data_IF_727616706309
#
_entry.id   IF_727616706309
#
_cell.length_a   1.000
_cell.length_b   1.000
_cell.length_c   1.000
_cell.angle_alpha   90.00
_cell.angle_beta   90.00
_cell.angle_gamma   90.00
#
_symmetry.space_group_name_H-M   'P 1'
#
loop_
_entity.id
_entity.type
_entity.pdbx_description
1 polymer ?
#
# COMPACT_ATOMS: atom_id res chain seq x y z
N UNK A 1 -19.19 17.76 -11.17
CA UNK A 1 -18.02 17.16 -11.50
C UNK A 1 -16.77 17.69 -11.73
N UNK A 2 -16.15 18.04 -10.88
CA UNK A 2 -14.83 18.84 -10.97
C UNK A 2 -13.81 18.13 -11.32
N UNK A 3 -13.67 17.02 -12.16
CA UNK A 3 -12.35 16.41 -12.52
C UNK A 3 -11.73 16.48 -13.71
N UNK A 4 -11.65 17.34 -13.90
CA UNK A 4 -10.16 17.76 -14.47
C UNK A 4 -9.00 18.63 -13.81
N UNK A 5 -9.53 18.95 -12.87
CA UNK A 5 -7.96 20.08 -12.37
C UNK A 5 -7.47 19.34 -10.60
N UNK A 6 -6.40 19.16 -10.98
CA UNK A 6 -5.85 19.33 -9.57
C UNK A 6 -6.27 20.24 -8.33
N UNK A 7 -6.55 19.62 -7.32
CA UNK A 7 -6.72 20.54 -6.24
C UNK A 7 -5.76 20.99 -5.34
N UNK A 8 -5.47 22.84 -6.03
CA UNK A 8 -4.01 23.51 -5.23
C UNK A 8 -3.86 23.12 -3.64
N UNK A 9 -4.88 23.25 -2.96
CA UNK A 9 -5.24 23.35 -1.62
C UNK A 9 -5.10 22.14 -0.94
N UNK A 10 -5.53 20.94 -1.54
CA UNK A 10 -5.29 19.63 -1.57
C UNK A 10 -3.50 19.41 -0.92
N UNK A 11 -2.84 19.72 -2.36
CA UNK A 11 -1.58 19.70 -2.23
C UNK A 11 -0.87 20.30 -1.30
N UNK A 12 -1.05 21.51 -0.74
CA UNK A 12 -0.24 22.28 0.12
C UNK A 12 -0.64 21.74 1.64
N UNK A 13 -1.66 21.09 1.96
CA UNK A 13 -1.88 20.30 3.49
C UNK A 13 -0.99 18.90 2.90
N UNK A 14 -1.01 18.36 2.12
CA UNK A 14 -0.39 16.87 1.04
C UNK A 14 1.51 17.03 1.56
N UNK A 15 1.78 18.34 0.83
CA UNK A 15 2.84 18.67 0.99
C UNK A 15 3.75 19.25 2.41
N UNK A 16 2.75 19.85 3.42
CA UNK A 16 3.22 19.97 5.00
C UNK A 16 2.44 18.60 5.68
N UNK A 17 2.45 17.86 5.26
CA UNK A 17 2.53 16.30 6.14
C UNK A 17 3.76 15.98 5.31
N UNK A 18 4.18 15.55 4.24
CA UNK A 18 5.33 14.75 3.62
C UNK A 18 6.43 15.52 4.37
N UNK A 19 6.73 16.62 4.26
CA UNK A 19 7.63 17.74 4.90
C UNK A 19 7.83 17.42 6.33
N UNK A 20 6.86 17.59 6.88
CA UNK A 20 7.03 17.39 8.13
C UNK A 20 7.00 15.24 8.83
N UNK A 21 6.66 14.85 8.26
CA UNK A 21 6.53 12.94 8.28
C UNK A 21 8.68 13.24 7.64
N UNK A 22 9.19 14.10 6.24
CA UNK A 22 10.22 13.56 6.78
C UNK A 22 11.40 14.63 7.31
N UNK A 23 10.71 15.40 7.91
CA UNK A 23 11.91 16.40 9.16
C UNK A 23 11.70 15.17 10.21
N UNK A 24 11.08 14.39 10.88
CA UNK A 24 10.59 13.26 12.02
C UNK A 24 11.35 12.04 11.72
N UNK A 25 11.91 12.05 10.51
CA UNK A 25 12.43 10.98 9.82
C UNK A 25 11.42 9.36 9.74
N UNK A 26 10.23 9.99 9.30
CA UNK A 26 9.00 8.70 9.04
C UNK A 26 9.07 8.89 7.70
N UNK A 27 8.64 7.47 7.67
CA UNK A 27 8.64 7.18 5.66
C UNK A 27 7.16 7.05 5.87
N UNK A 28 6.55 7.84 4.42
CA UNK A 28 5.17 7.63 4.32
C UNK A 28 5.30 6.83 3.14
N UNK A 29 4.44 5.96 3.27
CA UNK A 29 3.74 5.29 1.88
C UNK A 29 2.40 5.76 1.12
N UNK A 30 2.84 6.16 -0.21
CA UNK A 30 1.62 7.30 -0.41
C UNK A 30 0.68 5.73 -1.50
N UNK A 31 -0.72 5.71 -1.18
CA UNK A 31 -1.44 5.35 -2.07
C UNK A 31 -2.20 5.98 -2.90
N UNK A 32 -1.73 5.76 -4.27
CA UNK A 32 -2.37 6.07 -5.82
C UNK A 32 -3.50 6.11 -6.08
N UNK A 33 -3.68 4.85 -5.56
CA UNK A 33 -5.45 4.45 -6.12
C UNK A 33 -5.62 3.46 -4.80
N UNK A 34 -7.26 3.76 -4.34
CA UNK A 34 -7.88 2.83 -3.19
C UNK A 34 -8.98 2.55 -3.30
N UNK A 35 -9.53 0.94 -3.66
CA UNK A 35 -10.52 0.97 -4.16
C UNK A 35 -11.76 0.28 -3.03
N UNK A 36 -11.79 -0.17 -1.77
CA UNK A 36 -12.49 0.41 -0.73
C UNK A 36 -13.17 1.82 -0.46
N UNK A 37 -12.62 2.45 -1.21
CA UNK A 37 -13.09 4.08 -1.13
C UNK A 37 -14.09 4.65 -1.73
N UNK A 38 -15.13 5.44 -1.21
CA UNK A 38 -16.01 6.04 -2.44
C UNK A 38 -14.31 7.36 -3.12
N UNK A 39 -14.27 6.97 -3.94
CA UNK A 39 -13.22 8.24 -4.42
C UNK A 39 -13.78 8.29 -5.70
N UNK A 40 -13.96 9.37 -6.56
CA UNK A 40 -13.91 10.16 -7.55
C UNK A 40 -12.61 9.78 -7.95
N UNK A 41 -11.97 8.42 -9.06
CA UNK A 41 -11.25 8.46 -9.16
C UNK A 41 -11.09 8.80 -10.65
N UNK A 42 -9.97 9.47 -11.18
CA UNK A 42 -10.07 9.60 -13.06
C UNK A 42 -10.48 7.93 -13.51
N UNK A 43 -11.03 8.46 -14.79
CA UNK A 43 -11.13 7.14 -15.23
C UNK A 43 -9.76 5.99 -15.71
N UNK A 44 -10.09 5.22 -16.27
CA UNK A 44 -8.72 4.23 -16.01
C UNK A 44 -8.26 4.74 -17.57
N UNK A 45 -7.06 5.00 -17.41
CA UNK A 45 -5.71 4.85 -18.83
C UNK A 45 -6.37 6.32 -19.96
N UNK A 46 -6.93 7.25 -19.03
CA UNK A 46 -7.56 8.61 -19.03
C UNK A 46 -6.41 9.58 -19.09
N UNK A 47 -6.47 10.27 -19.62
CA UNK A 47 -5.23 11.56 -19.70
C UNK A 47 -5.44 12.13 -18.02
N UNK A 48 -6.02 12.87 -17.76
CA UNK A 48 -6.76 13.27 -16.24
C UNK A 48 -6.15 12.06 -14.98
N UNK A 49 -6.31 10.91 -15.59
CA UNK A 49 -5.06 9.75 -14.48
C UNK A 49 -3.61 9.74 -14.64
N UNK A 50 -3.52 10.07 -16.20
CA UNK A 50 -1.95 10.13 -16.65
C UNK A 50 -1.76 11.40 -15.63
N UNK A 51 -2.32 12.71 -15.72
CA UNK A 51 -1.55 14.44 -14.91
C UNK A 51 -2.03 13.88 -13.56
N UNK A 52 -2.56 13.34 -12.98
CA UNK A 52 -2.99 12.79 -11.62
C UNK A 52 -1.33 12.14 -11.01
N UNK A 53 -1.22 10.90 -11.99
CA UNK A 53 -0.15 10.22 -11.16
C UNK A 53 1.17 10.53 -11.72
N UNK A 54 1.13 11.41 -13.04
CA UNK A 54 2.51 11.98 -12.59
C UNK A 54 3.07 13.33 -12.39
N UNK A 55 1.75 13.75 -11.48
CA UNK A 55 1.76 15.25 -10.93
C UNK A 55 2.46 14.63 -9.68
N UNK A 56 1.51 13.55 -9.23
CA UNK A 56 2.24 12.72 -8.00
C UNK A 56 3.84 12.58 -7.99
N UNK A 57 3.98 11.84 -8.66
CA UNK A 57 5.58 11.39 -9.22
C UNK A 57 6.44 12.29 -9.07
N UNK A 58 6.38 13.73 -9.77
CA UNK A 58 7.13 14.98 -10.24
C UNK A 58 7.37 15.46 -8.86
N UNK A 59 5.96 15.63 -7.81
CA UNK A 59 6.24 16.70 -6.59
C UNK A 59 7.01 15.68 -5.28
N UNK A 60 7.01 14.43 -5.42
CA UNK A 60 7.12 14.01 -4.20
C UNK A 60 8.19 12.67 -4.40
N UNK A 61 8.75 12.98 -5.25
CA UNK A 61 9.68 11.81 -5.86
C UNK A 61 11.07 12.25 -5.37
N UNK A 62 11.23 13.29 -5.02
CA UNK A 62 12.26 14.02 -4.14
C UNK A 62 12.51 13.97 -2.70
N UNK A 63 11.30 13.41 -2.02
CA UNK A 63 11.47 13.14 -0.76
C UNK A 63 11.80 11.91 -0.51
N UNK A 64 12.98 11.51 0.20
CA UNK A 64 13.59 10.31 0.36
C UNK A 64 13.06 9.36 1.38
N UNK A 65 12.17 9.81 2.07
CA UNK A 65 11.13 8.98 2.86
C UNK A 65 9.80 8.47 2.31
N UNK A 66 10.05 8.65 1.13
CA UNK A 66 8.27 8.83 -0.17
C UNK A 66 8.22 7.02 -0.52
N UNK A 67 7.36 6.81 -0.45
CA UNK A 67 7.65 5.09 -1.42
C UNK A 67 5.97 5.23 -1.59
N UNK A 68 6.11 4.72 -2.95
CA UNK A 68 4.78 4.42 -3.68
C UNK A 68 4.50 3.10 -3.67
N UNK A 69 2.80 3.57 -3.18
CA UNK A 69 1.92 2.04 -2.80
C UNK A 69 1.09 2.41 -4.17
N UNK A 70 1.20 1.78 -5.42
CA UNK A 70 0.16 1.98 -6.43
C UNK A 70 -0.76 1.50 -6.35
N UNK A 71 -1.62 0.90 -5.40
CA UNK A 71 -2.96 0.89 -5.01
C UNK A 71 -2.86 0.09 -3.57
N UNK A 72 -4.17 0.03 -3.25
CA UNK A 72 -5.11 -0.50 -1.67
C UNK A 72 -5.78 -1.11 -1.99
N UNK A 73 -6.05 -2.32 -1.48
CA UNK A 73 -6.74 -3.86 -1.81
C UNK A 73 -6.65 -4.08 -3.32
N UNK A 74 -5.51 -4.45 -3.89
CA UNK A 74 -5.41 -4.40 -5.43
C UNK A 74 -6.38 -5.65 -5.72
N UNK A 75 -6.89 -6.39 -4.80
CA UNK A 75 -7.39 -8.05 -4.74
C UNK A 75 -9.30 -7.59 -5.45
N UNK A 76 -9.42 -5.80 -5.65
CA UNK A 76 -10.57 -5.79 -6.04
C UNK A 76 -10.28 -5.18 -7.66
N UNK A 77 -9.12 -5.26 -8.13
CA UNK A 77 -8.75 -5.02 -9.11
C UNK A 77 -8.58 -5.89 -10.15
N UNK A 78 -9.70 -6.38 -11.07
CA UNK A 78 -9.41 -7.42 -12.10
C UNK A 78 -8.57 -7.47 -13.33
N UNK A 79 -8.40 -5.99 -13.71
CA UNK A 79 -7.08 -5.85 -14.79
C UNK A 79 -5.73 -5.32 -14.05
N UNK A 80 -4.92 -6.76 -14.16
CA UNK A 80 -3.74 -6.93 -13.48
C UNK A 80 -2.60 -6.28 -14.14
N UNK A 81 -2.95 -6.36 -15.61
CA UNK A 81 -1.79 -5.49 -16.50
C UNK A 81 -2.27 -4.03 -16.09
N UNK A 82 -3.45 -2.97 -15.63
CA UNK A 82 -3.70 -2.10 -15.59
C UNK A 82 -2.59 -1.54 -14.59
N UNK A 83 -2.79 -2.20 -13.28
CA UNK A 83 -1.74 -2.14 -12.44
C UNK A 83 -0.73 -2.23 -12.48
N UNK A 84 -0.11 -2.57 -13.55
CA UNK A 84 1.66 -2.94 -13.93
C UNK A 84 1.71 -1.55 -14.57
N UNK A 85 0.64 -1.13 -15.42
CA UNK A 85 0.74 0.43 -16.57
C UNK A 85 0.88 1.20 -15.48
N UNK A 86 0.17 1.29 -14.22
CA UNK A 86 0.37 2.61 -13.86
C UNK A 86 1.30 2.64 -12.97
N UNK A 87 1.78 1.39 -12.20
CA UNK A 87 3.18 1.38 -11.68
C UNK A 87 4.51 1.63 -12.87
N UNK A 88 4.52 0.91 -13.61
CA UNK A 88 5.49 1.31 -15.13
C UNK A 88 5.69 2.90 -15.22
N UNK A 89 4.52 3.82 -15.19
CA UNK A 89 4.19 4.99 -15.70
C UNK A 89 4.56 5.89 -14.21
N UNK A 90 4.57 5.36 -13.06
CA UNK A 90 5.11 6.15 -11.68
C UNK A 90 7.03 5.81 -11.74
N UNK A 91 7.28 4.66 -12.00
CA UNK A 91 8.81 4.61 -11.87
C UNK A 91 9.90 4.91 -13.04
N UNK A 92 9.03 5.14 -14.21
CA UNK A 92 9.95 5.60 -15.71
C UNK A 92 9.50 7.12 -15.30
N UNK A 93 9.12 7.86 -14.26
CA UNK A 93 8.51 9.19 -14.03
C UNK A 93 9.85 9.49 -12.81
N UNK A 94 10.01 8.44 -11.77
CA UNK A 94 10.44 8.70 -10.69
C UNK A 94 12.34 8.78 -10.78
N UNK A 95 12.90 9.95 -10.71
CA UNK A 95 14.18 9.61 -11.28
C UNK A 95 15.08 9.60 -9.88
N UNK A 96 14.47 9.68 -8.77
CA UNK A 96 15.27 8.71 -7.31
C UNK A 96 14.53 7.62 -7.57
N UNK A 97 14.29 6.61 -7.63
CA UNK A 97 14.17 4.91 -7.99
C UNK A 97 13.63 4.98 -6.62
N UNK A 98 12.05 5.72 -6.36
CA UNK A 98 11.85 5.23 -4.54
C UNK A 98 11.08 3.75 -5.02
N UNK A 99 11.54 3.10 -3.77
CA UNK A 99 10.53 2.02 -3.47
C UNK A 99 9.02 2.14 -3.96
N UNK A 100 8.84 0.69 -4.36
CA UNK A 100 7.47 0.80 -5.04
C UNK A 100 6.50 -0.41 -4.74
N UNK A 101 5.40 -0.46 -4.40
CA UNK A 101 4.68 -1.81 -4.03
C UNK A 101 3.41 -1.66 -4.18
N UNK A 102 2.50 -3.10 -4.13
CA UNK A 102 1.50 -2.80 -4.26
C UNK A 102 0.66 -3.54 -3.01
N UNK A 103 -0.41 -3.01 -1.94
CA UNK A 103 -0.84 -3.57 -1.19
C UNK A 103 -1.60 -4.68 -1.67
N UNK A 104 -1.55 -5.77 -1.76
CA UNK A 104 -2.62 -7.08 -1.56
C UNK A 104 -2.92 -7.76 -0.84
N UNK A 105 -3.83 -8.92 -1.25
CA UNK A 105 -4.13 -9.86 -0.42
C UNK A 105 -3.35 -11.48 -1.34
N UNK A 106 -3.96 -12.46 -1.18
CA UNK A 106 -2.77 -13.68 -1.71
C UNK A 106 -3.09 -13.68 -2.70
N UNK A 107 -3.69 -13.30 -3.76
CA UNK A 107 -3.72 -13.67 -5.22
C UNK A 107 -2.78 -13.13 -5.68
N UNK A 108 -2.56 -12.09 -6.11
CA UNK A 108 -1.24 -11.33 -6.59
C UNK A 108 0.10 -11.76 -6.14
N UNK A 109 0.08 -11.97 -5.01
CA UNK A 109 1.66 -12.21 -4.63
C UNK A 109 2.09 -13.77 -5.13
N UNK A 110 1.37 -14.17 -6.02
CA UNK A 110 1.69 -15.48 -6.56
C UNK A 110 1.61 -15.56 -7.90
N UNK A 111 1.18 -14.50 -8.41
CA UNK A 111 1.76 -14.35 -9.51
C UNK A 111 3.56 -13.64 -9.59
N UNK A 112 4.40 -14.47 -10.57
CA UNK A 112 5.67 -14.47 -10.81
C UNK A 112 5.84 -12.73 -11.39
N UNK A 113 5.13 -12.54 -12.59
CA UNK A 113 5.40 -11.02 -13.11
C UNK A 113 5.23 -9.52 -12.02
N UNK A 114 4.07 -10.26 -11.15
CA UNK A 114 3.96 -9.44 -10.01
C UNK A 114 5.27 -9.08 -8.60
N UNK A 115 5.65 -9.86 -8.35
CA UNK A 115 7.01 -10.33 -7.64
C UNK A 115 7.88 -9.62 -8.10
N UNK A 116 8.15 -9.67 -9.50
CA UNK A 116 9.58 -9.44 -10.22
C UNK A 116 9.16 -7.56 -10.38
N UNK A 117 7.90 -7.02 -10.00
CA UNK A 117 7.88 -5.65 -10.76
C UNK A 117 7.79 -4.78 -9.36
N UNK A 118 7.20 -5.45 -7.94
CA UNK A 118 7.38 -4.89 -7.09
C UNK A 118 8.95 -4.68 -6.22
N UNK A 119 8.89 -3.53 -5.11
CA UNK A 119 10.49 -3.61 -4.86
C UNK A 119 10.46 -4.97 -3.36
N UNK A 120 9.21 -4.71 -2.75
CA UNK A 120 8.53 -5.67 -1.48
C UNK A 120 7.35 -5.74 -1.97
N UNK A 121 6.56 -6.77 -0.81
CA UNK A 121 5.21 -7.51 -0.89
C UNK A 121 4.75 -6.59 0.20
N UNK A 122 3.52 -6.20 -0.13
CA UNK A 122 2.78 -5.82 1.37
C UNK A 122 1.22 -7.19 0.82
N UNK A 123 1.27 -7.73 2.18
CA UNK A 123 0.09 -8.23 2.06
C UNK A 123 -0.82 -8.41 3.22
N UNK A 124 -2.27 -8.26 2.95
CA UNK A 124 -3.64 -8.05 3.28
C UNK A 124 -3.87 -8.91 3.87
N UNK A 125 -4.19 -9.98 4.49
CA UNK A 125 -4.57 -11.09 5.23
C UNK A 125 -4.61 -11.22 6.79
N UNK A 126 -5.91 -11.82 7.06
CA UNK A 126 -6.77 -11.83 8.59
C UNK A 126 -6.58 -13.34 9.34
N UNK A 127 -5.11 -13.83 9.20
CA UNK A 127 -5.16 -14.83 9.73
C UNK A 127 -3.68 -15.49 9.13
N UNK A 128 -3.14 -16.81 9.78
CA UNK A 128 -2.20 -17.32 9.21
C UNK A 128 -0.70 -16.70 8.71
N UNK A 129 -0.33 -15.48 9.83
CA UNK A 129 0.83 -14.63 9.39
C UNK A 129 2.26 -15.22 8.92
N UNK A 130 2.65 -16.33 10.23
CA UNK A 130 3.71 -17.00 10.06
C UNK A 130 3.87 -17.84 8.73
N UNK A 131 2.71 -18.29 8.29
CA UNK A 131 2.94 -19.44 7.14
C UNK A 131 2.63 -18.74 5.86
N UNK A 132 1.86 -17.72 5.89
CA UNK A 132 1.65 -16.33 4.37
C UNK A 132 2.99 -15.46 4.03
N UNK A 133 3.67 -15.45 5.47
CA UNK A 133 5.17 -14.58 5.38
C UNK A 133 6.19 -15.10 4.79
N UNK A 134 6.20 -16.61 5.29
CA UNK A 134 7.20 -17.59 5.09
C UNK A 134 7.22 -18.00 3.69
N UNK A 135 6.13 -18.21 3.24
CA UNK A 135 5.89 -18.57 1.62
C UNK A 135 6.18 -17.80 0.83
N UNK A 136 5.99 -16.49 1.07
CA UNK A 136 6.28 -14.96 0.21
C UNK A 136 7.74 -15.01 0.34
N UNK A 137 8.26 -14.83 1.99
CA UNK A 137 10.02 -14.78 1.52
C UNK A 137 10.34 -15.62 0.74
N UNK A 138 10.14 -16.86 0.83
CA UNK A 138 10.95 -18.15 0.26
C UNK A 138 10.51 -18.07 -1.04
N UNK A 139 9.35 -17.64 -1.93
CA UNK A 139 8.92 -17.89 -3.44
C UNK A 139 9.09 -16.81 -4.08
N UNK A 140 9.23 -15.60 -3.39
CA UNK A 140 9.80 -14.34 -4.28
C UNK A 140 11.35 -13.99 -3.85
N UNK A 141 12.18 -14.18 -2.46
CA UNK A 141 13.01 -13.73 -2.38
C UNK A 141 12.88 -12.03 -1.97
N UNK A 142 12.28 -11.53 -1.57
CA UNK A 142 11.74 -9.87 -1.31
C UNK A 142 11.29 -10.32 0.23
N UNK A 143 11.80 -8.68 0.34
CA UNK A 143 10.46 -8.22 2.15
C UNK A 143 9.26 -8.67 1.86
N UNK A 144 8.73 -9.10 2.87
CA UNK A 144 7.30 -8.96 3.06
C UNK A 144 6.95 -8.63 3.96
N UNK A 145 5.66 -7.27 3.78
CA UNK A 145 5.25 -7.01 4.93
C UNK A 145 3.74 -7.32 5.46
N UNK A 146 3.30 -7.80 6.17
CA UNK A 146 1.90 -8.01 6.61
C UNK A 146 1.39 -6.52 6.52
N UNK A 147 0.35 -5.74 6.04
CA UNK A 147 -0.29 -4.34 6.11
C UNK A 147 -1.58 -4.82 6.22
N UNK A 148 -2.17 -4.58 7.57
CA UNK A 148 -3.51 -4.49 7.81
C UNK A 148 -3.60 -5.97 8.21
N UNK A 149 -3.03 -6.56 9.55
CA UNK A 149 -3.07 -7.69 10.14
C UNK A 149 -4.43 -8.02 10.89
N UNK A 150 -5.19 -6.71 10.84
CA UNK A 150 -6.54 -6.69 11.58
C UNK A 150 -6.35 -5.40 12.29
N UNK A 151 -7.81 -4.54 12.84
CA UNK A 151 -7.23 -3.87 13.92
C UNK A 151 -7.63 -4.36 15.40
N UNK A 152 -7.02 -2.94 16.33
CA UNK A 152 -7.12 -3.93 17.38
C UNK A 152 -8.37 -2.55 18.07
N UNK A 153 -9.21 -3.74 18.29
CA UNK A 153 -10.58 -3.38 18.93
C UNK A 153 -10.58 -3.21 20.34
N UNK A 154 -9.66 -3.33 21.22
CA UNK A 154 -9.85 -3.07 22.66
C UNK A 154 -9.50 -4.34 23.21
N UNK A 155 -9.96 -4.22 24.66
CA UNK A 155 -9.78 -5.91 25.64
C UNK A 155 -10.31 -7.10 25.22
N UNK A 156 -11.79 -6.37 24.55
CA UNK A 156 -12.59 -7.59 24.36
C UNK A 156 -12.59 -8.11 23.22
N UNK A 157 -11.70 -8.15 21.78
CA UNK A 157 -12.01 -8.64 20.54
C UNK A 157 -12.87 -8.74 20.19
N UNK A 158 -13.89 -7.54 20.67
CA UNK A 158 -15.67 -7.27 19.25
C UNK A 158 -14.93 -6.63 18.55
N UNK A 159 -16.05 -7.13 17.43
CA UNK A 159 -16.26 -6.64 16.07
C UNK A 159 -16.55 -5.26 16.45
N UNK A 160 -15.88 -4.32 15.32
CA UNK A 160 -16.26 -3.29 15.02
C UNK A 160 -17.68 -2.65 15.14
N UNK A 161 -18.04 -1.86 15.20
CA UNK A 161 -19.45 -1.27 14.41
C UNK A 161 -20.01 -2.13 13.41
N UNK A 162 -18.96 -1.95 12.30
CA UNK A 162 -19.17 -2.37 10.96
C UNK A 162 -19.19 -3.83 11.01
N UNK A 163 -19.08 -5.13 11.72
CA UNK A 163 -19.35 -6.15 11.78
C UNK A 163 -17.64 -6.71 11.78
N UNK A 164 -17.11 -6.32 11.65
CA UNK A 164 -15.25 -6.63 10.87
C UNK A 164 -14.61 -7.17 12.41
N UNK A 165 -14.02 -8.20 12.42
CA UNK A 165 -13.62 -8.88 13.21
C UNK A 165 -12.52 -8.50 13.53
N UNK A 166 -11.94 -7.98 14.93
CA UNK A 166 -10.66 -7.21 15.29
C UNK A 166 -10.38 -8.26 16.38
N UNK A 167 -8.96 -7.84 17.38
CA UNK A 167 -7.89 -8.20 17.56
C UNK A 167 -7.71 -7.75 19.41
N UNK A 168 -7.97 -8.38 20.11
CA UNK A 168 -7.07 -7.69 21.27
C UNK A 168 -5.75 -7.13 21.28
N UNK A 169 -5.37 -6.56 22.43
CA UNK A 169 -3.84 -6.27 22.14
C UNK A 169 -2.85 -7.02 21.84
N UNK A 170 -3.13 -8.26 22.91
CA UNK A 170 -2.55 -9.90 23.28
C UNK A 170 -2.19 -10.36 21.43
N UNK A 171 -3.51 -10.90 20.97
CA UNK A 171 -3.42 -10.90 19.64
C UNK A 171 -2.92 -9.99 18.61
N UNK A 172 -3.05 -9.17 18.83
CA UNK A 172 -2.18 -8.18 17.64
C UNK A 172 -0.55 -8.26 17.76
N UNK A 173 -0.01 -8.38 19.11
CA UNK A 173 1.17 -8.65 19.44
C UNK A 173 1.83 -10.06 18.82
N UNK A 174 0.99 -11.15 19.42
CA UNK A 174 1.08 -12.74 19.17
C UNK A 174 1.21 -12.62 17.34
N UNK A 175 0.23 -12.00 16.23
CA UNK A 175 0.11 -11.50 14.61
C UNK A 175 1.41 -11.29 14.49
N UNK A 176 1.86 -10.32 15.51
CA UNK A 176 3.37 -9.28 14.92
C UNK A 176 4.22 -10.61 14.97
N UNK A 177 4.65 -11.03 16.20
CA UNK A 177 5.84 -12.43 16.57
C UNK A 177 5.23 -13.46 15.14
N UNK A 178 4.41 -13.97 15.13
CA UNK A 178 3.78 -14.94 14.35
C UNK A 178 4.58 -14.07 12.45
N UNK A 179 4.30 -12.93 12.20
CA UNK A 179 4.64 -12.29 11.17
C UNK A 179 6.38 -12.15 10.41
N UNK A 180 7.30 -11.78 11.97
CA UNK A 180 8.26 -11.94 12.12
C UNK A 180 9.33 -13.17 12.14
N UNK A 181 8.66 -13.59 12.69
CA UNK A 181 9.32 -15.22 12.94
C UNK A 181 8.94 -16.16 11.83
N UNK A 182 7.96 -15.86 11.05
CA UNK A 182 8.07 -16.24 9.61
C UNK A 182 8.96 -15.44 8.10
N UNK A 183 9.70 -14.55 8.92
CA UNK A 183 10.38 -13.74 8.30
C UNK A 183 10.61 -12.55 7.55
N UNK A 184 9.16 -12.10 7.99
CA UNK A 184 8.49 -10.78 7.59
C UNK A 184 8.55 -9.27 8.69
N UNK A 185 7.70 -8.54 8.12
CA UNK A 185 7.77 -7.56 8.47
C UNK A 185 6.09 -7.23 9.00
N UNK A 186 5.89 -6.98 10.25
CA UNK A 186 4.27 -6.18 10.35
C UNK A 186 3.87 -4.90 10.52
N UNK A 187 2.80 -4.83 9.92
CA UNK A 187 2.34 -2.97 9.91
C UNK A 187 1.24 -3.64 11.00
N UNK A 188 1.36 -2.70 12.33
CA UNK A 188 0.15 -2.72 13.35
C UNK A 188 -1.03 -1.77 12.73
N UNK A 189 -1.97 -1.99 12.72
CA UNK A 189 -3.04 -0.95 11.79
C UNK A 189 -4.94 -0.98 13.08
#
# INVERSE_FOLDING_TARGET
KQGHKLNASFFDDYDWMVDYLHKNGIYISIYLRVYNKYVDWPAKLSPDEDTYLLHFAARYQAYPNVIWCISKEAYYETDRNYLYRIMSKVRDNDAYHRLCTIQDGLQYALDEQYAHTVDFLVNQQHGEWAHATMYYTLRTQKPVIMGEGGPECGPFGILDSTGFPCWTAEQCVANAYEAVMGGGYYQYY
#
